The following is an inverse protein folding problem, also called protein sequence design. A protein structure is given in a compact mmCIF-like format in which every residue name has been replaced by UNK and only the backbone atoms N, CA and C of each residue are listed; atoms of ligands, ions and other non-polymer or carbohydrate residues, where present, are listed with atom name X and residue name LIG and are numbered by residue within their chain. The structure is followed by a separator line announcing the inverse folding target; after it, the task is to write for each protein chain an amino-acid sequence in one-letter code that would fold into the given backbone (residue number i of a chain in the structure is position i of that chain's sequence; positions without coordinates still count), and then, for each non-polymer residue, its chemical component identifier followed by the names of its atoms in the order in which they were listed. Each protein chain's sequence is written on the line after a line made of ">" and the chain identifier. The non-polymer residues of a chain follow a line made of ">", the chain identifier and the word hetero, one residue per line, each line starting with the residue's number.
data_IF_707137210493
#
_entry.id   IF_707137210493
#
_cell.length_a   1.000
_cell.length_b   1.000
_cell.length_c   1.000
_cell.angle_alpha   90.00
_cell.angle_beta   90.00
_cell.angle_gamma   90.00
#
_symmetry.space_group_name_H-M   'P 1'
#
loop_
_entity.id
_entity.type
_entity.pdbx_description
1 polymer ?
#
# COMPACT_ATOMS: atom_id res chain seq x y z
N UNK A 1 14.47 -23.12 2.14
CA UNK A 1 15.25 -22.09 0.94
C UNK A 1 14.87 -20.41 1.46
N UNK A 2 15.41 -19.77 1.18
CA UNK A 2 15.63 -18.09 1.48
C UNK A 2 14.74 -17.36 0.60
N UNK A 3 13.78 -16.84 1.01
CA UNK A 3 12.94 -16.22 0.59
C UNK A 3 13.69 -15.08 -0.19
N UNK A 4 13.57 -15.32 -1.90
CA UNK A 4 14.07 -14.20 -2.57
C UNK A 4 13.50 -12.92 -3.48
N UNK A 5 13.42 -11.78 -3.41
CA UNK A 5 12.24 -10.56 -3.95
C UNK A 5 13.18 -10.56 -5.47
N UNK A 6 12.61 -10.79 -7.05
CA UNK A 6 13.63 -10.72 -8.02
C UNK A 6 12.33 -9.62 -8.85
N UNK A 7 12.95 -8.43 -9.86
CA UNK A 7 12.33 -7.93 -11.18
C UNK A 7 12.86 -8.64 -12.55
N UNK A 8 11.87 -8.98 -13.26
CA UNK A 8 12.15 -8.89 -14.45
C UNK A 8 11.48 -8.26 -15.50
N UNK A 9 12.35 -7.92 -17.05
CA UNK A 9 12.03 -7.57 -17.97
C UNK A 9 12.21 -7.91 -19.12
N UNK A 10 11.55 -8.18 -20.14
CA UNK A 10 12.15 -8.25 -21.96
C UNK A 10 12.98 -7.08 -22.60
N UNK A 11 13.91 -6.51 -22.87
CA UNK A 11 14.37 -5.48 -23.51
C UNK A 11 14.95 -6.13 -24.62
N UNK A 12 15.41 -5.07 -25.78
CA UNK A 12 16.51 -5.11 -26.72
C UNK A 12 17.61 -4.64 -26.15
N UNK A 13 18.99 -5.05 -26.67
CA UNK A 13 20.47 -4.92 -26.08
C UNK A 13 20.79 -3.53 -25.67
N UNK A 14 19.60 -2.41 -26.63
CA UNK A 14 19.96 -0.82 -26.54
C UNK A 14 19.26 -0.66 -25.18
N UNK A 15 17.97 -1.15 -24.67
CA UNK A 15 17.03 -1.22 -24.11
C UNK A 15 17.97 -1.88 -22.82
N UNK A 16 18.55 -2.59 -22.48
CA UNK A 16 19.30 -3.63 -21.32
C UNK A 16 19.49 -2.26 -19.82
N UNK A 17 20.16 -0.99 -19.81
CA UNK A 17 20.58 -0.06 -19.20
C UNK A 17 19.32 0.05 -18.10
N UNK A 18 18.05 0.78 -19.34
CA UNK A 18 17.00 0.88 -18.54
C UNK A 18 16.50 0.11 -18.26
N UNK A 19 16.36 -0.81 -18.14
CA UNK A 19 15.57 -2.37 -17.85
C UNK A 19 16.25 -2.30 -16.65
N UNK A 20 17.83 -2.24 -16.23
CA UNK A 20 18.13 -2.55 -15.06
C UNK A 20 17.60 -2.12 -13.90
N UNK A 21 17.86 -0.44 -14.54
CA UNK A 21 17.51 0.74 -13.11
C UNK A 21 15.92 0.42 -13.06
N UNK A 22 15.15 0.34 -13.80
CA UNK A 22 13.71 0.09 -13.37
C UNK A 22 13.32 -1.08 -12.77
N UNK A 23 14.08 -2.56 -12.99
CA UNK A 23 14.07 -3.24 -11.99
C UNK A 23 14.64 -2.94 -10.82
N UNK A 24 15.39 -2.58 -10.83
CA UNK A 24 16.13 -1.96 -9.56
C UNK A 24 14.85 -1.71 -8.22
N UNK A 25 14.22 0.07 -9.25
CA UNK A 25 13.35 0.19 -8.82
C UNK A 25 12.16 -0.40 -7.97
N UNK A 26 11.69 -1.45 -9.00
CA UNK A 26 10.90 -2.38 -8.17
C UNK A 26 10.96 -3.46 -7.52
N UNK A 27 12.56 -3.86 -7.29
CA UNK A 27 12.67 -4.63 -6.05
C UNK A 27 12.79 -3.65 -4.72
N UNK A 28 13.59 -2.23 -4.82
CA UNK A 28 12.76 -1.03 -3.76
C UNK A 28 11.46 -1.23 -3.51
N UNK A 29 10.58 -0.83 -4.67
CA UNK A 29 9.36 -0.65 -3.95
C UNK A 29 8.57 -2.03 -3.50
N UNK A 30 9.08 -3.31 -3.81
CA UNK A 30 8.45 -4.40 -3.46
C UNK A 30 8.76 -4.53 -1.86
N UNK A 31 10.21 -3.86 -1.48
CA UNK A 31 10.69 -4.44 -0.45
C UNK A 31 9.84 -3.22 0.63
N UNK A 32 10.10 -2.17 0.29
CA UNK A 32 9.40 -0.63 1.16
C UNK A 32 7.69 -1.23 1.44
N UNK A 33 7.30 -1.67 0.24
CA UNK A 33 5.56 -2.02 0.79
C UNK A 33 4.86 -3.15 1.27
N UNK A 34 6.03 -4.60 1.69
CA UNK A 34 5.52 -5.41 2.00
C UNK A 34 4.74 -6.71 1.71
N UNK A 35 5.39 -6.25 0.14
CA UNK A 35 4.57 -7.38 -0.81
C UNK A 35 5.43 -8.75 -0.53
N UNK A 36 5.02 -9.92 -0.81
CA UNK A 36 5.68 -11.41 -0.53
C UNK A 36 6.69 -11.55 -1.57
N UNK A 37 7.53 -12.34 -1.13
CA UNK A 37 8.77 -12.47 -1.74
C UNK A 37 7.94 -13.15 -3.30
N UNK A 38 9.08 -12.82 -4.27
CA UNK A 38 8.83 -13.46 -5.63
C UNK A 38 9.22 -12.64 -6.76
N UNK A 39 9.00 -13.32 -8.00
CA UNK A 39 9.29 -12.36 -9.57
C UNK A 39 8.30 -11.71 -9.64
N UNK A 40 8.68 -10.46 -9.95
CA UNK A 40 7.84 -9.04 -10.09
C UNK A 40 8.43 -8.62 -11.80
N UNK A 41 7.27 -8.32 -12.54
CA UNK A 41 7.19 -7.12 -13.77
C UNK A 41 6.30 -5.84 -13.10
N UNK A 42 6.78 -4.39 -14.36
CA UNK A 42 6.30 -3.86 -14.10
C UNK A 42 4.97 -3.85 -13.81
N UNK A 43 4.19 -4.80 -14.63
CA UNK A 43 2.78 -4.64 -14.91
C UNK A 43 2.05 -5.42 -13.50
N UNK A 44 2.94 -5.61 -12.43
CA UNK A 44 2.73 -6.58 -11.26
C UNK A 44 2.51 -4.93 -10.24
N UNK A 45 2.89 -4.44 -10.23
CA UNK A 45 3.42 -2.95 -9.26
C UNK A 45 3.10 -2.07 -10.11
N UNK A 46 2.09 -1.65 -10.93
CA UNK A 46 1.72 0.02 -12.32
C UNK A 46 1.96 0.99 -10.90
N UNK A 47 0.75 0.79 -9.87
CA UNK A 47 0.25 1.48 -9.27
C UNK A 47 1.06 1.97 -8.67
N UNK A 48 1.61 1.02 -7.24
CA UNK A 48 2.93 1.48 -6.24
C UNK A 48 3.56 2.15 -7.39
N UNK A 49 4.10 1.69 -8.54
CA UNK A 49 5.60 2.08 -9.06
C UNK A 49 5.22 3.80 -9.24
N UNK A 50 4.08 3.83 -9.91
CA UNK A 50 3.57 5.65 -9.88
C UNK A 50 3.57 6.02 -8.97
N UNK A 51 3.03 5.45 -7.86
CA UNK A 51 2.70 6.46 -6.72
C UNK A 51 4.30 6.70 -5.70
N UNK A 52 5.39 6.13 -6.42
CA UNK A 52 6.24 5.80 -5.69
C UNK A 52 7.13 7.40 -6.28
N UNK A 53 6.87 7.79 -6.97
CA UNK A 53 7.72 8.93 -8.10
C UNK A 53 6.81 9.74 -7.39
N UNK A 54 8.25 10.99 -6.67
CA UNK A 54 7.95 12.43 -6.15
C UNK A 54 6.72 13.55 -6.90
N UNK A 55 6.15 13.91 -6.32
CA UNK A 55 4.95 14.65 -7.24
C UNK A 55 4.33 15.75 -6.23
N UNK A 56 3.87 16.51 -6.49
CA UNK A 56 2.77 17.47 -5.48
C UNK A 56 1.63 16.06 -4.82
N UNK A 57 0.85 15.54 -6.11
CA UNK A 57 -0.01 14.63 -6.09
C UNK A 57 0.18 13.63 -4.95
N UNK A 58 1.61 12.93 -4.59
CA UNK A 58 1.79 12.11 -3.83
C UNK A 58 1.29 12.61 -2.69
N UNK A 59 2.27 13.84 -2.13
CA UNK A 59 2.36 14.84 -0.79
C UNK A 59 0.83 14.54 -0.27
N UNK A 60 0.12 15.21 -1.33
CA UNK A 60 -1.72 15.37 -1.41
C UNK A 60 -2.19 13.90 -0.82
N UNK A 61 -1.80 12.79 -1.61
CA UNK A 61 -2.29 11.94 -1.25
C UNK A 61 -1.76 10.76 -0.42
N UNK A 62 -0.94 11.22 0.49
CA UNK A 62 -0.48 10.99 1.93
C UNK A 62 -0.70 11.36 3.10
N UNK A 63 -0.92 13.14 2.49
CA UNK A 63 -1.69 13.63 3.69
C UNK A 63 -3.25 13.44 3.93
N UNK A 64 -3.95 13.09 3.37
CA UNK A 64 -5.15 12.46 3.59
C UNK A 64 -5.42 11.29 4.94
N UNK A 65 -4.24 10.94 5.03
CA UNK A 65 -4.33 9.83 6.11
C UNK A 65 -3.39 10.64 7.40
N UNK A 66 -2.90 11.70 7.35
CA UNK A 66 -2.42 12.83 8.03
C UNK A 66 -3.14 12.79 9.67
N UNK A 67 -4.99 12.89 9.55
CA UNK A 67 -5.82 12.90 10.85
C UNK A 67 -5.38 11.44 11.60
N UNK A 68 -4.53 10.71 11.26
CA UNK A 68 -4.19 9.32 11.70
C UNK A 68 -3.09 9.15 12.48
N UNK A 69 -2.32 10.55 11.80
CA UNK A 69 -0.54 10.73 12.78
C UNK A 69 0.01 10.03 14.09
N UNK A 70 -0.70 10.87 14.86
CA UNK A 70 -1.31 10.37 16.52
C UNK A 70 -2.10 8.78 16.93
N UNK A 71 -2.12 8.62 15.85
CA UNK A 71 -3.26 7.26 16.29
C UNK A 71 -2.61 6.32 15.52
N UNK A 72 -1.11 5.67 15.66
CA UNK A 72 -1.02 4.67 15.02
C UNK A 72 -1.57 3.37 14.93
N UNK A 73 -2.23 2.65 16.23
CA UNK A 73 -3.42 1.39 15.89
C UNK A 73 -4.46 1.54 14.95
N UNK A 74 -5.11 3.01 14.51
CA UNK A 74 -5.81 3.36 13.21
C UNK A 74 -5.34 3.45 11.89
N UNK A 75 -4.04 3.26 11.70
CA UNK A 75 -3.14 3.27 10.85
C UNK A 75 -3.11 1.82 10.69
N UNK A 76 -2.59 0.99 11.56
CA UNK A 76 -2.75 -0.07 11.70
C UNK A 76 -3.45 -1.11 11.25
N UNK A 77 -4.78 -0.77 11.47
CA UNK A 77 -6.05 -1.47 11.57
C UNK A 77 -6.25 -0.94 9.88
N UNK A 78 -6.31 0.23 9.72
CA UNK A 78 -6.49 0.02 8.26
C UNK A 78 -5.87 -0.16 6.58
N UNK A 79 -4.35 -0.46 7.32
CA UNK A 79 -3.52 -1.16 6.73
C UNK A 79 -3.68 -2.81 6.46
N UNK A 80 -4.36 -3.45 7.73
CA UNK A 80 -4.78 -4.60 8.16
C UNK A 80 -5.97 -5.20 7.07
N UNK A 81 -6.48 -4.36 7.40
CA UNK A 81 -8.08 -4.94 6.80
C UNK A 81 -8.11 -4.49 5.10
N UNK A 82 -7.52 -3.32 4.71
CA UNK A 82 -7.35 -3.61 3.28
C UNK A 82 -6.66 -4.56 2.75
N UNK A 83 -5.35 -5.09 3.82
CA UNK A 83 -5.02 -6.16 3.37
C UNK A 83 -5.42 -7.52 3.51
N UNK A 84 -6.29 -7.63 4.31
CA UNK A 84 -7.34 -9.08 4.24
C UNK A 84 -8.90 -8.39 3.51
N UNK A 85 -8.41 -7.88 2.92
CA UNK A 85 -9.57 -7.40 1.51
C UNK A 85 -10.97 -6.90 2.07
N UNK A 86 -10.90 -6.28 2.99
CA UNK A 86 -12.18 -5.71 3.64
C UNK A 86 -13.06 -6.76 4.52
N UNK A 87 -11.92 -8.01 5.05
CA UNK A 87 -12.72 -9.11 5.57
C UNK A 87 -12.38 -8.70 7.50
N UNK A 88 -12.97 -8.11 7.46
CA UNK A 88 -13.38 -7.58 9.42
C UNK A 88 -12.92 -9.29 10.23
N UNK A 89 -13.47 -10.71 9.42
CA UNK A 89 -13.04 -11.05 10.77
C UNK A 89 -11.25 -11.49 10.71
N UNK A 90 -11.29 -11.47 9.24
CA UNK A 90 -9.74 -11.90 8.80
C UNK A 90 -8.92 -10.98 9.85
N UNK A 91 -8.71 -9.52 9.46
CA UNK A 91 -8.40 -8.70 10.10
C UNK A 91 -8.42 -8.22 11.29
N UNK A 92 -9.26 -8.51 11.74
CA UNK A 92 -9.72 -8.92 13.79
C UNK A 92 -8.38 -9.70 14.17
N UNK A 93 -8.65 -11.42 13.60
CA UNK A 93 -7.85 -12.48 13.83
C UNK A 93 -6.08 -12.04 13.68
N UNK A 94 -5.91 -11.03 12.60
CA UNK A 94 -4.28 -10.68 12.02
C UNK A 94 -3.91 -9.70 13.49
N UNK A 95 -5.08 -8.51 13.84
CA UNK A 95 -5.11 -7.81 14.57
C UNK A 95 -4.62 -8.50 16.34
N UNK A 96 -5.21 -9.63 16.35
CA UNK A 96 -5.64 -10.06 17.57
C UNK A 96 -6.65 -9.52 18.49
N UNK A 97 -7.78 -8.42 17.83
CA UNK A 97 -8.84 -7.96 18.71
C UNK A 97 -10.06 -9.15 18.09
N UNK A 98 -11.21 -8.66 18.98
CA UNK A 98 -12.48 -8.65 18.18
C UNK A 98 -13.09 -7.83 17.41
N UNK A 99 -13.52 -8.41 16.30
CA UNK A 99 -14.10 -7.58 15.40
C UNK A 99 -15.28 -6.61 15.66
N UNK A 100 -15.83 -6.31 16.47
CA UNK A 100 -16.04 -4.76 16.75
C UNK A 100 -15.30 -4.13 16.88
N UNK A 101 -13.82 -4.33 17.74
CA UNK A 101 -12.96 -3.35 17.67
C UNK A 101 -12.27 -2.64 16.45
N UNK A 102 -12.30 -3.60 15.10
CA UNK A 102 -11.94 -3.21 13.76
C UNK A 102 -13.03 -2.38 13.31
N UNK A 103 -14.13 -2.76 13.36
CA UNK A 103 -15.56 -1.92 12.91
C UNK A 103 -15.64 -0.97 13.90
N UNK A 104 -15.62 -0.53 14.73
CA UNK A 104 -15.25 0.37 15.43
C UNK A 104 -13.94 1.48 15.36
N UNK A 105 -12.92 1.20 15.25
CA UNK A 105 -11.85 1.12 14.14
C UNK A 105 -12.05 2.39 12.85
N UNK A 106 -12.31 1.24 12.06
CA UNK A 106 -12.95 1.81 10.34
C UNK A 106 -14.14 3.22 10.39
N UNK A 107 -14.73 3.00 11.37
CA UNK A 107 -16.16 3.83 11.37
C UNK A 107 -15.33 5.08 12.24
N UNK A 108 -14.06 5.31 13.15
CA UNK A 108 -13.46 6.20 14.08
C UNK A 108 -12.25 6.92 12.55
N UNK A 109 -11.99 5.85 11.47
CA UNK A 109 -11.14 6.34 10.30
C UNK A 109 -11.90 7.08 9.59
N UNK A 110 -12.93 6.66 9.43
CA UNK A 110 -13.92 7.64 8.21
C UNK A 110 -14.32 8.79 9.25
N UNK A 111 -14.44 9.00 10.40
CA UNK A 111 -15.02 9.97 10.86
C UNK A 111 -13.57 11.21 11.01
N UNK A 112 -12.50 10.57 11.16
CA UNK A 112 -11.70 11.47 10.99
C UNK A 112 -10.86 12.15 10.19
N UNK A 113 -10.93 11.28 8.78
CA UNK A 113 -10.48 11.29 7.62
C UNK A 113 -11.40 11.92 6.08
N UNK A 114 -12.72 11.55 7.21
CA UNK A 114 -13.65 11.98 5.93
C UNK A 114 -14.21 10.89 4.66
N UNK A 115 -13.00 9.79 4.74
CA UNK A 115 -13.13 8.72 3.91
C UNK A 115 -13.48 7.56 4.68
N UNK A 116 -14.23 7.06 3.76
CA UNK A 116 -15.05 4.97 4.29
C UNK A 116 -15.05 4.09 3.28
N UNK A 117 -13.91 3.49 4.14
CA UNK A 117 -13.43 2.27 2.82
C UNK A 117 -15.08 1.20 2.47
N UNK A 118 -16.07 1.92 2.78
CA UNK A 118 -17.23 1.02 2.16
C UNK A 118 -17.86 2.10 0.98
N UNK A 119 -17.06 3.28 0.97
CA UNK A 119 -17.44 3.87 -1.01
C UNK A 119 -16.32 3.71 -1.90
N UNK A 120 -16.86 2.85 -2.81
CA UNK A 120 -15.53 2.82 -3.71
C UNK A 120 -14.39 4.11 -4.06
N UNK A 121 -14.69 4.46 -4.15
CA UNK A 121 -13.94 6.00 -4.76
C UNK A 121 -12.95 6.45 -3.38
N UNK A 122 -13.75 6.88 -2.26
CA UNK A 122 -12.87 6.46 -1.15
C UNK A 122 -11.87 5.44 -0.63
N UNK A 123 -12.10 4.60 -1.24
CA UNK A 123 -11.19 2.85 -0.82
C UNK A 123 -10.07 3.37 -1.59
N UNK A 124 -10.05 3.75 -3.14
CA UNK A 124 -9.22 3.94 -3.89
C UNK A 124 -8.26 4.82 -2.99
N UNK A 125 -9.15 6.32 -2.76
CA UNK A 125 -8.02 7.19 -2.21
C UNK A 125 -7.28 6.88 -0.92
N UNK A 126 -8.03 6.14 -0.08
CA UNK A 126 -7.62 5.26 1.29
C UNK A 126 -6.26 4.56 0.69
N UNK A 127 -6.26 3.73 -0.15
CA UNK A 127 -5.26 2.43 -0.59
C UNK A 127 -4.48 3.64 -1.33
N UNK A 128 -4.20 4.15 -1.94
CA UNK A 128 -3.67 5.51 -2.69
C UNK A 128 -2.41 5.99 -1.72
N UNK A 129 -3.33 5.96 -0.31
CA UNK A 129 -2.80 7.38 0.55
C UNK A 129 -1.81 6.22 1.53
N UNK A 130 -2.02 4.90 1.45
CA UNK A 130 -1.14 4.58 2.03
C UNK A 130 -0.01 3.96 1.23
N UNK A 131 0.12 4.09 0.29
CA UNK A 131 0.88 3.68 -0.90
C UNK A 131 1.82 4.61 -0.64
N UNK A 132 1.02 6.20 -0.68
CA UNK A 132 2.25 7.40 -0.82
C UNK A 132 3.13 7.25 0.54
N UNK A 133 2.20 7.44 1.65
CA UNK A 133 2.73 7.26 3.03
C UNK A 133 4.19 6.05 2.98
N UNK A 134 4.19 5.06 2.22
CA UNK A 134 5.17 3.90 2.14
C UNK A 134 6.64 4.44 1.17
N UNK A 135 6.34 6.04 0.64
CA UNK A 135 6.96 6.46 -0.61
C UNK A 135 7.43 8.00 -0.27
N UNK A 136 7.19 8.62 0.62
CA UNK A 136 7.45 9.67 1.26
C UNK A 136 8.29 9.18 2.36
#
# INVERSE_FOLDING_TARGET
>A
GVPVTAAAETAAPDGVPAAVARNGEIVDLVARTGRAPGLYRLADVLLEYQLSRPSEALRGLAGLLSPLDAKPELLHTLETYLGHGLDRRAAAAALHVHPNTVDYRIRRIDRLTGLSPARPADLQHLSAALVARRSV
#
